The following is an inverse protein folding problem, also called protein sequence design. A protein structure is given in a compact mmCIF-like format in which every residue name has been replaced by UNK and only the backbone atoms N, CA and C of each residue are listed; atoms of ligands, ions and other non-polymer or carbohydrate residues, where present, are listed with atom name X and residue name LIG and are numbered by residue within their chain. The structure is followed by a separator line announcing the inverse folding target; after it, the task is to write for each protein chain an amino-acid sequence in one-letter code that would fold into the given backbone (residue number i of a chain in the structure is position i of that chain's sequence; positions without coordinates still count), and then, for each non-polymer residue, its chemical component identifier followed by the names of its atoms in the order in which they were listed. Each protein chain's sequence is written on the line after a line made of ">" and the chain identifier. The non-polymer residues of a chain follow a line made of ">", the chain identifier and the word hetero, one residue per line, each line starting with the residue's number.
data_IF_742559228049
#
_entry.id   IF_742559228049
#
_cell.length_a   1.000
_cell.length_b   1.000
_cell.length_c   1.000
_cell.angle_alpha   90.00
_cell.angle_beta   90.00
_cell.angle_gamma   90.00
#
_symmetry.space_group_name_H-M   'P 1'
#
loop_
_entity.id
_entity.type
_entity.pdbx_description
1 polymer ?
#
# COMPACT_ATOMS: atom_id res chain seq x y z
N UNK A 1 8.07 33.20 -4.64
CA UNK A 1 8.79 32.52 -5.49
C UNK A 1 9.85 32.15 -4.94
N UNK A 2 9.51 30.74 -4.90
CA UNK A 2 10.30 29.54 -4.45
C UNK A 2 11.34 28.79 -5.42
N UNK A 3 12.38 29.00 -5.21
CA UNK A 3 13.38 28.74 -6.48
C UNK A 3 13.26 26.93 -6.16
N UNK A 4 13.03 26.20 -7.28
CA UNK A 4 13.13 24.90 -7.09
C UNK A 4 14.37 24.90 -7.61
N UNK A 5 15.50 24.36 -6.61
CA UNK A 5 17.00 23.62 -7.13
C UNK A 5 16.49 22.84 -8.24
N UNK A 6 17.53 22.87 -9.50
CA UNK A 6 17.48 22.45 -10.93
C UNK A 6 17.68 20.94 -10.25
N UNK A 7 16.24 19.59 -9.90
CA UNK A 7 16.66 18.46 -10.03
C UNK A 7 17.20 17.82 -11.36
N UNK A 8 18.25 17.17 -10.72
CA UNK A 8 18.55 16.03 -11.68
C UNK A 8 17.49 15.00 -11.64
N UNK A 9 17.64 15.12 -13.23
CA UNK A 9 16.60 14.40 -14.01
C UNK A 9 17.60 12.54 -13.45
N UNK A 10 16.38 11.76 -12.64
CA UNK A 10 16.92 10.43 -13.07
C UNK A 10 17.60 9.57 -11.26
N UNK A 11 17.99 10.48 -10.32
CA UNK A 11 18.00 10.08 -9.11
C UNK A 11 17.11 9.68 -8.30
N UNK A 12 16.89 8.98 -7.44
CA UNK A 12 15.86 8.55 -6.83
C UNK A 12 16.41 9.38 -5.28
N UNK A 13 15.41 9.71 -4.72
CA UNK A 13 15.48 10.06 -3.49
C UNK A 13 15.77 9.31 -2.64
N UNK A 14 16.83 9.39 -1.55
CA UNK A 14 16.47 8.17 -0.30
C UNK A 14 15.40 8.37 0.43
N UNK A 15 14.60 7.51 0.48
CA UNK A 15 13.43 7.41 0.74
C UNK A 15 13.39 6.33 2.44
N UNK A 16 13.39 6.65 3.76
CA UNK A 16 13.66 6.43 4.45
C UNK A 16 12.57 5.69 5.33
N UNK A 17 12.19 4.79 6.28
CA UNK A 17 10.97 4.39 6.74
C UNK A 17 10.57 5.55 8.10
N UNK A 18 9.57 6.06 8.15
CA UNK A 18 8.60 7.26 9.11
C UNK A 18 9.61 6.14 10.22
N UNK A 19 10.10 6.86 11.41
CA UNK A 19 10.14 6.48 13.15
C UNK A 19 9.22 6.39 13.55
N UNK A 20 8.07 6.77 12.94
CA UNK A 20 6.80 6.25 13.78
C UNK A 20 5.41 6.89 13.26
N UNK A 21 4.63 6.14 13.29
CA UNK A 21 2.85 6.70 13.01
C UNK A 21 2.64 7.67 13.60
N UNK A 22 1.85 8.83 12.73
CA UNK A 22 1.21 9.96 13.29
C UNK A 22 0.04 9.55 13.94
N UNK A 23 -0.37 9.89 14.76
CA UNK A 23 -1.09 9.71 16.02
C UNK A 23 -2.61 10.40 14.56
N UNK A 24 -3.48 8.72 14.56
CA UNK A 24 -4.51 8.79 13.98
C UNK A 24 -4.05 8.75 12.56
N UNK A 25 -2.98 8.16 12.16
CA UNK A 25 -2.93 7.92 10.66
C UNK A 25 -3.65 6.59 10.36
N UNK A 26 -3.26 5.68 10.99
CA UNK A 26 -3.77 4.03 11.02
C UNK A 26 -5.13 4.34 11.00
N UNK A 27 -5.94 4.62 11.90
CA UNK A 27 -7.39 5.02 12.08
C UNK A 27 -8.19 5.25 10.46
N UNK A 28 -7.30 6.20 10.10
CA UNK A 28 -7.46 7.57 8.86
C UNK A 28 -7.52 6.33 7.88
N UNK A 29 -6.25 5.62 7.58
CA UNK A 29 -6.63 4.59 6.78
C UNK A 29 -7.32 3.34 7.15
N UNK A 30 -7.32 2.80 8.05
CA UNK A 30 -8.34 1.96 7.98
C UNK A 30 -10.28 2.18 7.64
N UNK A 31 -10.04 3.63 8.07
CA UNK A 31 -11.28 3.77 7.80
C UNK A 31 -11.87 4.19 5.80
N UNK A 32 -10.51 4.59 5.27
CA UNK A 32 -10.43 5.00 3.42
C UNK A 32 -10.67 3.63 3.33
N UNK A 33 -9.46 2.14 3.69
CA UNK A 33 -10.33 0.95 3.10
C UNK A 33 -11.54 0.44 3.28
N UNK A 34 -12.10 0.58 5.06
CA UNK A 34 -13.93 0.30 4.95
C UNK A 34 -14.32 0.66 4.14
N UNK A 35 -14.03 2.39 3.60
CA UNK A 35 -15.26 3.14 2.90
C UNK A 35 -14.90 2.25 1.26
N UNK A 36 -13.41 2.08 1.11
CA UNK A 36 -13.57 1.23 -0.59
C UNK A 36 -14.01 0.01 -0.45
N UNK A 37 -13.91 -0.72 0.91
CA UNK A 37 -14.73 -2.06 0.54
C UNK A 37 -16.24 -1.95 0.25
N UNK A 38 -16.59 -0.98 1.00
CA UNK A 38 -18.19 -0.52 1.32
C UNK A 38 -19.29 -0.32 -0.30
N UNK A 39 -18.13 0.78 -0.79
CA UNK A 39 -18.56 1.36 -2.03
C UNK A 39 -19.01 0.40 -3.34
N UNK A 40 -17.94 -0.53 -3.21
CA UNK A 40 -18.33 -1.94 -4.52
C UNK A 40 -19.08 -2.67 -3.79
N UNK A 41 -19.51 -2.38 -2.52
CA UNK A 41 -20.28 -3.68 -1.85
C UNK A 41 -22.28 -3.23 -1.68
N UNK A 42 -21.76 -1.90 -1.56
CA UNK A 42 -23.44 -1.95 -1.20
C UNK A 42 -24.25 -0.84 -2.00
N UNK A 43 -25.75 -1.10 -2.00
CA UNK A 43 -26.78 -0.21 -2.84
C UNK A 43 -27.21 0.64 -1.58
N UNK A 44 -27.18 2.16 -1.52
CA UNK A 44 -27.49 3.06 -0.80
C UNK A 44 -27.71 4.43 -1.47
N UNK A 45 -28.98 4.99 -0.66
CA UNK A 45 -29.27 6.48 -0.76
C UNK A 45 -28.52 7.19 -0.38
N UNK A 46 -27.83 7.27 0.65
CA UNK A 46 -26.92 7.86 1.54
C UNK A 46 -25.61 8.28 0.74
N UNK A 47 -25.32 8.08 -0.52
CA UNK A 47 -24.13 8.90 -1.27
C UNK A 47 -23.89 10.35 -1.18
N UNK A 48 -24.62 11.21 -1.03
CA UNK A 48 -24.52 12.47 -1.12
C UNK A 48 -23.84 12.63 0.37
N UNK A 49 -24.88 12.13 1.22
CA UNK A 49 -23.99 12.48 2.76
C UNK A 49 -22.59 11.74 2.77
N UNK A 50 -22.27 10.69 2.51
CA UNK A 50 -21.45 9.75 2.56
C UNK A 50 -20.32 11.08 1.60
N UNK A 51 -20.40 11.68 0.60
CA UNK A 51 -19.38 12.64 -0.42
C UNK A 51 -19.07 13.41 0.57
N UNK A 52 -20.00 14.60 1.15
CA UNK A 52 -19.79 15.24 1.79
C UNK A 52 -18.70 15.26 2.97
N UNK A 53 -19.07 13.76 3.67
CA UNK A 53 -18.03 13.78 4.91
C UNK A 53 -16.60 13.40 4.11
N UNK A 54 -16.46 12.67 2.82
CA UNK A 54 -14.93 12.17 2.26
C UNK A 54 -14.64 13.78 2.32
N UNK A 55 -15.38 14.95 1.31
CA UNK A 55 -15.04 15.98 1.14
C UNK A 55 -14.55 17.00 2.19
N UNK A 56 -14.83 16.85 3.33
CA UNK A 56 -14.89 17.40 4.47
C UNK A 56 -13.62 17.00 4.78
N UNK A 57 -13.76 15.51 5.22
CA UNK A 57 -11.70 14.94 5.53
C UNK A 57 -10.99 15.65 4.40
N UNK A 58 -11.24 15.49 3.30
CA UNK A 58 -10.00 16.14 2.53
C UNK A 58 -9.86 17.80 2.82
N UNK A 59 -10.76 18.06 2.92
CA UNK A 59 -10.23 19.62 3.04
C UNK A 59 -9.83 19.92 4.48
N UNK A 60 -10.03 19.01 5.51
CA UNK A 60 -8.71 19.26 6.70
C UNK A 60 -7.65 19.26 6.16
N UNK A 61 -7.07 18.30 5.25
CA UNK A 61 -5.87 17.88 5.02
C UNK A 61 -4.85 18.41 4.25
N UNK A 62 -5.95 19.24 3.20
CA UNK A 62 -5.88 19.94 2.18
C UNK A 62 -4.78 21.28 2.48
N UNK A 63 -3.75 21.88 1.84
CA UNK A 63 -3.02 22.89 2.23
C UNK A 63 -1.77 22.29 3.72
N UNK A 64 -1.58 20.83 3.73
CA UNK A 64 -0.44 20.57 4.22
C UNK A 64 0.40 19.08 3.68
N UNK A 65 0.32 20.04 2.37
CA UNK A 65 0.85 18.89 1.10
C UNK A 65 2.63 19.02 1.20
N UNK A 66 3.41 18.10 1.51
CA UNK A 66 4.68 17.87 2.08
C UNK A 66 5.45 17.60 0.53
N UNK A 67 6.88 17.60 1.05
CA UNK A 67 7.56 17.37 -0.45
C UNK A 67 7.77 15.78 -0.73
N UNK A 68 8.06 15.36 -1.92
CA UNK A 68 8.39 13.63 -1.79
C UNK A 68 9.49 13.18 -1.02
N UNK A 69 8.30 11.65 0.05
CA UNK A 69 9.34 11.52 1.12
C UNK A 69 9.65 12.19 2.14
N UNK A 70 8.71 13.18 1.97
CA UNK A 70 8.15 13.64 3.66
C UNK A 70 6.99 13.26 3.85
N UNK A 71 6.12 12.87 3.07
CA UNK A 71 4.29 12.25 3.58
C UNK A 71 4.92 10.95 4.45
N UNK A 72 4.16 10.42 5.15
CA UNK A 72 3.92 9.60 6.31
C UNK A 72 3.61 8.13 5.43
N UNK A 73 2.76 8.27 4.82
CA UNK A 73 1.84 7.23 3.79
C UNK A 73 2.63 6.50 2.81
N UNK A 74 2.77 4.90 2.98
CA UNK A 74 3.45 4.11 2.37
C UNK A 74 5.11 4.13 3.14
N UNK A 75 5.30 4.79 4.01
CA UNK A 75 6.96 4.86 5.25
C UNK A 75 6.53 4.03 6.43
N UNK A 76 5.11 3.72 6.91
CA UNK A 76 5.38 3.31 8.30
C UNK A 76 4.98 1.98 8.44
N UNK A 77 6.20 1.51 8.84
CA UNK A 77 6.22 -0.36 9.22
C UNK A 77 5.39 -0.44 9.97
N UNK A 78 4.87 -0.25 11.06
CA UNK A 78 3.82 -0.61 12.43
C UNK A 78 2.55 -0.82 11.52
N UNK A 79 2.34 0.32 10.16
CA UNK A 79 0.76 -0.04 9.98
C UNK A 79 0.44 -1.10 8.99
N UNK A 80 -0.20 -1.63 8.28
CA UNK A 80 -0.44 -2.10 7.24
C UNK A 80 -0.63 -1.73 6.05
N UNK A 81 -0.19 -2.24 4.82
CA UNK A 81 0.76 -1.01 3.77
C UNK A 81 1.42 -0.57 3.93
N UNK A 82 2.13 -0.14 4.80
CA UNK A 82 3.17 0.98 5.76
C UNK A 82 2.17 2.09 5.68
N UNK A 83 1.03 2.36 6.27
CA UNK A 83 0.00 3.13 5.92
C UNK A 83 -0.69 3.62 4.74
N UNK A 84 -0.32 3.42 3.51
CA UNK A 84 -0.90 3.53 2.09
C UNK A 84 -2.30 3.11 2.39
N UNK A 85 -3.39 3.91 1.41
CA UNK A 85 -4.41 3.86 1.28
C UNK A 85 -4.86 2.84 0.52
N UNK A 86 -3.93 2.75 -0.77
CA UNK A 86 -3.93 1.54 -1.58
C UNK A 86 -3.84 0.31 -1.82
N UNK A 87 -2.63 0.14 -1.07
CA UNK A 87 -1.69 -1.45 -0.91
C UNK A 87 -2.66 -2.01 0.22
N UNK A 88 -3.02 -3.40 -0.23
CA UNK A 88 -3.55 -3.96 0.93
C UNK A 88 -3.34 -3.84 2.37
N UNK A 89 -4.06 -4.39 3.10
CA UNK A 89 -3.75 -4.44 4.88
C UNK A 89 -2.75 -5.36 5.09
N UNK A 90 -1.32 -5.46 4.71
CA UNK A 90 -0.58 -6.39 4.76
C UNK A 90 0.78 -5.75 5.75
N UNK A 91 1.03 -6.90 6.83
CA UNK A 91 1.69 -6.35 7.68
C UNK A 91 3.44 -7.19 7.35
N UNK A 92 4.60 -6.29 7.71
CA UNK A 92 5.84 -7.45 7.59
C UNK A 92 5.87 -8.11 8.66
N UNK A 93 6.02 -9.03 8.79
CA UNK A 93 6.29 -10.06 10.16
C UNK A 93 7.93 -10.58 9.96
N UNK A 94 8.36 -10.95 8.89
CA UNK A 94 9.80 -11.17 8.97
C UNK A 94 10.66 -10.05 7.93
N UNK A 95 11.45 -9.94 8.14
CA UNK A 95 12.53 -8.95 7.05
C UNK A 95 14.04 -9.50 7.58
N UNK A 96 15.00 -9.96 6.69
CA UNK A 96 16.49 -10.14 6.92
C UNK A 96 16.99 -10.53 5.01
N UNK A 97 18.13 -10.86 5.17
CA UNK A 97 19.16 -11.80 4.41
C UNK A 97 18.15 -12.27 3.31
N UNK A 98 17.43 -13.12 3.66
CA UNK A 98 16.24 -14.31 3.17
C UNK A 98 14.98 -13.86 2.35
N UNK A 99 14.92 -12.20 2.78
CA UNK A 99 13.62 -11.77 1.87
C UNK A 99 12.70 -10.89 3.19
N UNK A 100 11.83 -10.60 3.07
CA UNK A 100 10.41 -10.44 3.26
C UNK A 100 9.28 -11.10 3.61
N UNK A 101 8.93 -11.42 4.85
CA UNK A 101 7.64 -12.48 4.94
C UNK A 101 6.44 -11.46 5.05
N UNK A 102 5.32 -11.50 4.94
CA UNK A 102 4.24 -10.69 5.26
C UNK A 102 3.22 -11.53 5.61
N UNK A 103 1.89 -11.10 6.44
CA UNK A 103 0.94 -11.55 6.35
C UNK A 103 0.42 -10.52 6.40
N UNK A 104 -1.64 -10.90 5.46
CA UNK A 104 -2.44 -10.22 5.44
C UNK A 104 -3.87 -10.66 4.55
N UNK A 105 -4.69 -10.21 4.47
CA UNK A 105 -5.70 -10.59 3.56
C UNK A 105 -5.96 -9.11 2.46
N UNK A 106 -6.65 -10.34 1.24
CA UNK A 106 -7.42 -9.06 0.95
C UNK A 106 -9.22 -8.58 0.82
N UNK A 107 -9.60 -7.73 1.21
CA UNK A 107 -10.75 -7.71 1.24
C UNK A 107 -11.44 -7.14 0.43
N UNK A 108 -13.44 -6.73 -0.13
CA UNK A 108 -13.86 -6.71 -0.42
C UNK A 108 -13.81 -5.78 -1.74
N UNK A 109 -12.63 -4.67 -1.68
CA UNK A 109 -12.34 -4.06 -2.49
C UNK A 109 -11.00 -4.18 -3.19
N UNK A 110 -11.17 -5.38 -3.67
CA UNK A 110 -9.88 -6.08 -4.52
C UNK A 110 -10.19 -7.39 -4.55
N UNK A 111 -11.59 -7.67 -5.14
CA UNK A 111 -12.26 -8.90 -6.13
C UNK A 111 -12.23 -8.79 -7.35
N UNK A 112 -12.00 -9.30 -7.58
CA UNK A 112 -12.32 -9.30 -9.21
C UNK A 112 -13.85 -10.58 -9.62
N UNK A 113 -13.03 -11.56 -10.63
CA UNK A 113 -14.46 -12.29 -10.70
C UNK A 113 -14.66 -13.17 -9.61
N UNK A 114 -16.08 -14.42 -9.47
CA UNK A 114 -16.00 -15.76 -8.82
C UNK A 114 -16.06 -15.07 -7.50
N UNK A 115 -16.32 -14.11 -6.77
CA UNK A 115 -15.61 -13.90 -5.22
C UNK A 115 -14.45 -13.83 -4.80
N UNK A 116 -12.87 -13.76 -5.88
CA UNK A 116 -11.69 -14.02 -5.31
C UNK A 116 -11.17 -13.23 -5.79
N UNK A 117 -9.59 -12.82 -5.62
CA UNK A 117 -8.99 -11.52 -5.33
C UNK A 117 -8.97 -11.24 -7.11
N UNK A 118 -8.61 -10.10 -7.25
CA UNK A 118 -8.70 -9.36 -8.98
C UNK A 118 -7.42 -10.09 -8.99
N UNK A 119 -6.85 -10.77 -10.61
CA UNK A 119 -5.83 -11.16 -10.77
C UNK A 119 -4.56 -9.64 -10.95
N UNK A 120 -4.96 -8.82 -11.39
CA UNK A 120 -3.88 -7.85 -11.36
C UNK A 120 -3.83 -6.81 -9.59
N UNK A 121 -4.85 -7.76 -8.77
CA UNK A 121 -4.18 -6.86 -7.01
C UNK A 121 -2.84 -7.79 -6.79
N UNK A 122 -2.73 -8.89 -7.00
CA UNK A 122 -1.31 -9.66 -6.80
C UNK A 122 -0.35 -9.34 -7.45
N UNK A 123 -0.01 -8.60 -8.19
CA UNK A 123 1.05 -8.40 -9.09
C UNK A 123 1.46 -6.81 -8.42
N UNK A 124 0.44 -6.14 -8.02
CA UNK A 124 0.24 -5.00 -7.31
C UNK A 124 1.07 -5.17 -5.92
N UNK A 125 0.08 -6.12 -5.19
CA UNK A 125 0.61 -6.08 -4.19
C UNK A 125 2.20 -7.10 -3.93
N UNK A 126 2.34 -7.81 -4.68
CA UNK A 126 3.91 -8.14 -4.85
C UNK A 126 5.46 -7.44 -5.87
N UNK A 127 4.82 -6.21 -6.16
CA UNK A 127 5.36 -5.34 -7.09
C UNK A 127 6.43 -4.60 -5.60
N UNK A 128 5.08 -3.84 -4.89
CA UNK A 128 5.18 -3.61 -3.56
C UNK A 128 6.35 -4.12 -2.64
N UNK A 129 6.01 -5.48 -1.88
CA UNK A 129 6.67 -6.59 -1.75
C UNK A 129 8.15 -6.45 -2.11
N UNK A 130 8.41 -6.85 -3.20
CA UNK A 130 9.83 -6.48 -3.61
C UNK A 130 10.71 -5.26 -3.85
N UNK A 131 9.46 -3.97 -3.65
CA UNK A 131 10.65 -2.73 -3.63
C UNK A 131 10.69 -2.96 -2.48
N UNK A 132 10.34 -3.72 -0.88
CA UNK A 132 10.49 -3.35 0.72
C UNK A 132 12.05 -4.48 0.16
N UNK A 133 12.30 -5.70 0.04
CA UNK A 133 13.19 -6.56 -0.53
C UNK A 133 14.40 -5.38 -0.38
N UNK A 134 14.56 -4.99 -1.89
CA UNK A 134 15.31 -4.29 -2.50
C UNK A 134 15.78 -3.47 -1.17
N UNK A 135 15.22 -2.85 -0.80
CA UNK A 135 15.03 -1.87 0.19
C UNK A 135 15.70 -2.22 1.62
N UNK A 136 15.60 -3.43 2.52
CA UNK A 136 15.69 -3.92 2.94
C UNK A 136 17.44 -5.10 2.97
N UNK A 137 17.73 -5.10 1.40
CA UNK A 137 19.04 -5.89 1.26
C UNK A 137 20.16 -5.09 0.30
N UNK A 138 19.70 -3.79 0.88
CA UNK A 138 20.97 -2.52 1.24
C UNK A 138 21.10 -2.57 -0.59
N UNK A 139 20.46 -2.79 -1.66
CA UNK A 139 20.84 -2.52 -2.84
C UNK A 139 20.50 -0.77 -3.14
N UNK A 140 21.62 -0.41 -4.07
CA UNK A 140 21.09 0.90 -4.33
C UNK A 140 19.46 1.10 -5.15
N UNK A 141 18.75 2.21 -5.07
CA UNK A 141 17.60 2.60 -5.35
C UNK A 141 17.73 2.17 -6.75
N UNK A 142 16.30 1.48 -7.06
CA UNK A 142 16.16 0.05 -8.49
C UNK A 142 14.56 0.54 -8.71
N UNK A 143 14.30 0.46 -10.21
CA UNK A 143 12.94 0.37 -10.86
C UNK A 143 12.79 -1.11 -11.51
N UNK A 144 11.77 -1.60 -10.79
CA UNK A 144 10.84 -2.96 -11.81
C UNK A 144 11.38 -2.98 -13.09
N UNK A 145 11.82 -3.52 -13.41
CA UNK A 145 12.40 -4.00 -15.07
C UNK A 145 10.86 -4.69 -15.61
N UNK A 146 10.67 -5.70 -14.70
CA UNK A 146 9.87 -6.62 -15.46
C UNK A 146 9.45 -7.44 -13.65
N UNK A 147 7.87 -8.12 -14.22
CA UNK A 147 7.50 -8.49 -13.00
C UNK A 147 6.35 -9.85 -13.05
N UNK A 148 7.34 -11.25 -13.48
CA UNK A 148 6.33 -12.19 -13.58
C UNK A 148 5.40 -13.17 -12.39
N UNK A 149 4.25 -13.37 -12.86
CA UNK A 149 3.28 -13.93 -11.86
C UNK A 149 2.98 -14.81 -12.27
N UNK A 150 2.82 -16.24 -11.49
CA UNK A 150 2.42 -17.61 -12.04
C UNK A 150 1.13 -17.47 -11.35
N UNK A 151 -0.16 -17.66 -11.89
CA UNK A 151 -1.03 -17.66 -10.96
C UNK A 151 -1.50 -19.67 -10.68
N UNK A 152 -1.31 -20.31 -9.52
CA UNK A 152 -1.32 -21.49 -9.41
C UNK A 152 -2.63 -21.63 -8.80
N UNK A 153 -3.49 -21.03 -8.01
CA UNK A 153 -4.75 -21.50 -7.22
C UNK A 153 -5.36 -20.02 -7.39
N UNK A 154 -6.77 -20.42 -7.43
CA UNK A 154 -7.71 -19.28 -6.52
C UNK A 154 -7.12 -18.56 -5.24
N UNK A 155 -7.01 -16.88 -5.13
CA UNK A 155 -6.47 -16.65 -4.03
C UNK A 155 -8.01 -16.27 -3.47
N UNK A 156 -8.24 -16.58 -2.00
CA UNK A 156 -9.49 -16.16 -1.14
C UNK A 156 -9.69 -14.39 -0.99
N UNK A 157 -11.02 -14.14 -0.68
CA UNK A 157 -10.69 -12.98 -0.04
C UNK A 157 -11.05 -13.07 2.03
N UNK A 158 -11.06 -12.19 2.32
CA UNK A 158 -11.10 -12.49 3.74
C UNK A 158 -10.67 -13.16 4.84
N UNK A 159 -9.76 -14.19 4.12
CA UNK A 159 -9.13 -15.02 4.26
C UNK A 159 -7.27 -14.68 4.72
N UNK A 160 -6.97 -14.83 5.98
CA UNK A 160 -5.77 -14.83 6.06
C UNK A 160 -4.71 -15.61 5.50
N UNK A 161 -3.96 -15.23 4.85
CA UNK A 161 -2.73 -15.32 3.79
C UNK A 161 -1.55 -14.79 4.18
N UNK A 162 -0.59 -15.45 3.65
CA UNK A 162 1.31 -15.27 3.94
C UNK A 162 1.69 -14.92 2.72
N UNK A 163 2.62 -14.41 2.40
CA UNK A 163 3.66 -14.22 1.21
C UNK A 163 5.02 -14.63 2.06
N UNK A 164 5.82 -15.73 1.49
CA UNK A 164 7.02 -15.74 1.83
C UNK A 164 7.83 -15.56 0.66
N UNK A 165 9.17 -15.26 1.07
CA UNK A 165 10.34 -15.88 0.56
C UNK A 165 10.44 -16.69 -0.54
N UNK A 166 10.55 -17.47 -1.46
CA UNK A 166 10.63 -18.79 -2.14
C UNK A 166 12.03 -18.74 -2.50
N UNK A 167 12.77 -19.49 -2.23
CA UNK A 167 14.36 -19.82 -2.96
C UNK A 167 13.59 -21.14 -4.29
N UNK A 168 13.67 -21.00 -5.33
CA UNK A 168 12.90 -21.85 -6.07
C UNK A 168 14.66 -22.55 -5.75
N UNK A 169 15.05 -23.74 -5.39
CA UNK A 169 15.92 -24.48 -6.21
C UNK A 169 15.65 -25.29 -7.25
#
# INVERSE_FOLDING_TARGET
>A
MTETAPGVRGGFPEIKPAEHAPAGLGRFVAAMRRLQDLTVSTDSSSWDTAAEHVERACALLDGHQVPEGAAPGGRVLELPGLGHPLLPPWLVTESGPGGVTMDGHFSRAHVGGNNAVHGGMIPLFYDWLFGMVVSTAGCPPTRTAFLHVDYRNITPIDEPLAARPGFGY
#
